data_IF_960184131625
#
_entry.id   IF_960184131625
#
_cell.length_a   1.000
_cell.length_b   1.000
_cell.length_c   1.000
_cell.angle_alpha   90.00
_cell.angle_beta   90.00
_cell.angle_gamma   90.00
#
_symmetry.space_group_name_H-M   'P 1'
#
loop_
_entity.id
_entity.type
_entity.pdbx_description
1 polymer ?
#
# COMPACT_ATOMS: atom_id res chain seq x y z
N UNK A 1 3.77 -12.74 11.12
CA UNK A 1 4.70 -13.37 11.60
C UNK A 1 6.00 -13.09 11.74
N UNK A 2 6.56 -13.79 10.60
CA UNK A 2 8.47 -13.14 10.39
C UNK A 2 8.61 -11.54 10.31
N UNK A 3 7.31 -10.84 9.75
CA UNK A 3 7.45 -9.84 9.50
C UNK A 3 6.79 -8.80 10.44
N UNK A 4 6.44 -9.44 11.89
CA UNK A 4 5.81 -8.34 12.56
C UNK A 4 7.52 -8.86 13.57
N UNK A 5 8.08 -9.76 13.82
CA UNK A 5 8.81 -9.53 14.86
C UNK A 5 10.10 -8.28 14.29
N UNK A 6 10.16 -9.03 12.71
CA UNK A 6 11.31 -8.10 12.39
C UNK A 6 11.07 -6.44 11.86
N UNK A 7 9.64 -6.36 12.48
CA UNK A 7 9.70 -4.78 12.39
C UNK A 7 9.61 -4.21 13.97
N UNK A 8 9.06 -5.03 15.22
CA UNK A 8 9.05 -5.06 16.42
C UNK A 8 10.35 -5.30 17.11
N UNK A 9 11.44 -5.89 16.51
CA UNK A 9 12.84 -5.76 16.72
C UNK A 9 13.68 -4.38 16.39
N UNK A 10 12.97 -3.33 15.43
CA UNK A 10 13.55 -2.09 15.76
C UNK A 10 12.85 -1.34 16.32
N UNK A 11 12.03 -1.44 17.26
CA UNK A 11 11.59 -0.49 18.04
C UNK A 11 10.48 0.49 17.64
N UNK A 12 9.98 0.53 17.11
CA UNK A 12 9.16 1.27 16.20
C UNK A 12 8.01 1.81 17.45
N UNK A 13 7.78 3.20 17.18
CA UNK A 13 7.04 3.76 18.30
C UNK A 13 5.23 3.33 17.66
N UNK A 14 5.20 3.85 17.07
CA UNK A 14 4.17 4.12 15.88
C UNK A 14 3.31 2.55 16.31
N UNK A 15 1.75 2.42 15.79
CA UNK A 15 1.20 1.35 15.46
C UNK A 15 1.34 0.80 13.97
N UNK A 16 2.35 -0.26 13.89
CA UNK A 16 2.26 -0.49 12.59
C UNK A 16 1.34 -1.50 12.26
N UNK A 17 0.90 -1.35 10.47
CA UNK A 17 0.11 -1.59 9.97
C UNK A 17 0.36 -2.47 8.90
N UNK A 18 -0.93 -2.93 8.47
CA UNK A 18 -0.87 -4.46 7.12
C UNK A 18 -0.83 -3.13 5.91
N UNK A 19 -0.46 -2.77 4.67
CA UNK A 19 -0.58 -2.18 3.45
C UNK A 19 -0.86 -3.42 2.54
N UNK A 20 -2.23 -3.87 2.23
CA UNK A 20 -2.10 -4.91 1.06
C UNK A 20 -2.84 -4.55 -0.25
N UNK A 21 -2.95 -5.94 -1.53
CA UNK A 21 -3.52 -5.26 -2.32
C UNK A 21 -4.88 -5.68 -2.32
N UNK A 22 -6.18 -4.86 -2.93
CA UNK A 22 -7.26 -5.25 -2.90
C UNK A 22 -7.71 -6.95 -3.14
N UNK A 23 -7.26 -7.58 -3.99
CA UNK A 23 -7.14 -8.82 -4.46
C UNK A 23 -6.54 -9.98 -3.21
N UNK A 24 -5.92 -9.40 -2.43
CA UNK A 24 -4.97 -9.99 -1.93
C UNK A 24 -5.86 -10.24 -0.40
N UNK A 25 -6.79 -8.78 -0.03
CA UNK A 25 -7.72 -8.81 0.85
C UNK A 25 -8.89 -9.70 0.40
N UNK A 26 -9.17 -9.97 -0.88
CA UNK A 26 -10.60 -11.00 -1.23
C UNK A 26 -10.32 -12.21 -1.16
N UNK A 27 -8.56 -12.66 -1.23
CA UNK A 27 -8.49 -13.95 -0.73
C UNK A 27 -8.02 -14.65 0.33
N UNK A 28 -7.57 -13.54 0.80
CA UNK A 28 -7.39 -13.50 2.86
C UNK A 28 -8.62 -13.79 3.52
N UNK A 29 -9.96 -13.23 3.09
CA UNK A 29 -11.20 -13.39 3.24
C UNK A 29 -11.92 -14.68 3.12
N UNK A 30 -11.55 -15.05 1.89
CA UNK A 30 -11.79 -16.74 1.27
C UNK A 30 -11.12 -17.89 2.33
N UNK A 31 -9.85 -17.70 3.18
CA UNK A 31 -9.24 -18.45 4.13
C UNK A 31 -9.60 -18.75 5.08
N UNK A 32 -9.67 -19.90 5.81
CA UNK A 32 -10.09 -20.43 7.06
C UNK A 32 -8.76 -20.22 7.84
N UNK A 33 -8.50 -19.92 8.96
CA UNK A 33 -7.82 -19.71 9.93
C UNK A 33 -7.11 -21.48 10.43
N UNK A 34 -8.48 -21.77 10.69
CA UNK A 34 -8.44 -23.12 11.83
C UNK A 34 -9.72 -24.23 10.73
N UNK A 35 -9.54 -25.22 11.00
CA UNK A 35 -10.93 -26.42 9.87
C UNK A 35 -12.13 -26.54 11.02
N UNK A 36 -12.69 -25.52 11.36
CA UNK A 36 -13.73 -25.53 12.71
C UNK A 36 -14.00 -24.73 13.25
N UNK A 37 -13.30 -23.36 13.29
CA UNK A 37 -13.34 -22.18 14.41
C UNK A 37 -14.18 -21.65 13.95
N UNK A 38 -14.40 -21.37 12.29
CA UNK A 38 -14.99 -20.12 11.86
C UNK A 38 -14.00 -18.81 11.69
N UNK A 39 -12.96 -18.81 12.28
CA UNK A 39 -11.88 -17.43 12.45
C UNK A 39 -11.50 -17.86 10.34
N UNK A 40 -11.45 -16.51 10.25
CA UNK A 40 -11.02 -16.14 8.66
C UNK A 40 -9.55 -15.51 8.90
N UNK A 41 -8.76 -15.95 7.78
CA UNK A 41 -7.30 -14.42 8.06
C UNK A 41 -7.71 -12.86 8.38
N UNK A 42 -8.41 -12.57 7.47
CA UNK A 42 -9.25 -11.28 7.99
C UNK A 42 -10.23 -11.41 7.82
N UNK A 43 -10.35 -10.90 9.12
CA UNK A 43 -11.66 -10.61 9.96
C UNK A 43 -12.88 -9.23 9.25
N UNK A 44 -14.11 -9.45 9.51
CA UNK A 44 -15.11 -8.28 8.91
C UNK A 44 -14.13 -6.82 8.98
N UNK A 45 -13.71 -7.10 10.26
CA UNK A 45 -13.12 -5.27 10.97
C UNK A 45 -12.13 -5.22 10.30
N UNK A 46 -11.71 -5.72 9.08
CA UNK A 46 -10.48 -5.11 8.12
C UNK A 46 -9.18 -5.55 8.76
N UNK A 47 -8.74 -6.51 9.80
CA UNK A 47 -7.60 -6.90 10.78
C UNK A 47 -7.23 -8.20 9.99
N UNK A 48 -6.25 -8.51 9.66
CA UNK A 48 -5.22 -9.55 9.24
C UNK A 48 -4.78 -9.56 10.42
N UNK A 49 -4.98 -10.94 11.20
CA UNK A 49 -4.51 -11.94 12.28
C UNK A 49 -4.48 -10.55 13.50
N UNK A 50 -5.49 -9.94 13.54
CA UNK A 50 -5.95 -8.93 14.70
C UNK A 50 -4.93 -7.35 14.69
N UNK A 51 -4.00 -7.59 13.44
CA UNK A 51 -3.59 -6.07 12.78
C UNK A 51 -4.27 -5.16 12.21
N UNK A 52 -4.32 -4.20 12.28
CA UNK A 52 -5.20 -3.41 11.48
C UNK A 52 -4.57 -3.19 10.21
N UNK A 53 -5.68 -3.55 9.30
CA UNK A 53 -4.69 -3.68 7.38
C UNK A 53 -5.55 -2.29 6.94
N UNK A 54 -4.99 -1.89 5.63
CA UNK A 54 -5.75 -0.70 4.64
C UNK A 54 -4.88 -1.94 3.67
N UNK A 55 -6.35 -1.29 2.64
CA UNK A 55 -6.47 -1.94 1.28
C UNK A 55 -6.63 -1.09 0.18
N UNK A 56 -5.59 -1.31 -0.81
CA UNK A 56 -5.31 -0.31 -1.84
C UNK A 56 -5.07 -0.71 -3.09
N UNK A 57 -5.48 -0.13 -4.51
CA UNK A 57 -4.95 -0.77 -5.76
C UNK A 57 -3.93 -0.19 -5.94
N UNK A 58 -3.34 0.58 -5.17
CA UNK A 58 -1.74 0.84 -6.19
C UNK A 58 -1.03 0.74 -5.73
N UNK A 59 -1.23 -0.85 -4.57
CA UNK A 59 0.31 -1.49 -4.76
C UNK A 59 0.46 -2.66 -6.01
N UNK A 60 1.56 -2.50 -6.59
CA UNK A 60 1.66 -3.06 -8.05
C UNK A 60 1.60 -4.80 -7.63
N UNK A 61 0.93 -4.76 -8.63
CA UNK A 61 1.11 -6.73 -9.05
C UNK A 61 2.31 -7.29 -9.33
N UNK A 62 2.99 -7.83 -8.53
CA UNK A 62 4.26 -8.46 -9.20
C UNK A 62 4.07 -9.87 -10.10
N UNK A 63 4.35 -9.73 -11.64
CA UNK A 63 4.26 -10.86 -11.95
C UNK A 63 5.37 -11.58 -11.79
N UNK A 64 4.91 -12.73 -11.47
CA UNK A 64 5.86 -14.29 -11.23
C UNK A 64 5.21 -14.63 -12.52
N UNK A 65 6.53 -15.72 -13.23
CA UNK A 65 6.51 -16.11 -14.46
C UNK A 65 5.40 -17.28 -15.01
N UNK A 66 4.91 -17.71 -13.75
CA UNK A 66 3.37 -18.31 -13.52
C UNK A 66 1.86 -17.96 -12.33
N UNK A 67 2.05 -16.71 -11.55
CA UNK A 67 1.46 -16.72 -10.68
C UNK A 67 1.54 -14.77 -10.55
N UNK A 68 0.51 -14.48 -10.46
CA UNK A 68 0.61 -12.60 -9.77
C UNK A 68 0.83 -12.69 -8.35
N UNK A 69 1.92 -12.66 -7.92
CA UNK A 69 2.26 -12.23 -6.70
C UNK A 69 1.48 -10.83 -6.05
N UNK A 70 0.88 -11.00 -5.25
CA UNK A 70 0.57 -9.77 -4.45
C UNK A 70 1.34 -9.25 -3.22
N UNK A 71 1.92 -8.30 -3.02
CA UNK A 71 3.28 -7.69 -2.09
C UNK A 71 2.23 -7.73 -1.03
N UNK A 72 2.80 -8.03 0.29
CA UNK A 72 2.31 -7.71 1.62
C UNK A 72 3.21 -6.41 2.48
N UNK A 73 2.82 -5.26 2.81
CA UNK A 73 4.07 -4.76 3.18
C UNK A 73 3.65 -4.42 4.62
N UNK A 74 4.39 -4.48 5.71
CA UNK A 74 4.13 -3.97 7.15
C UNK A 74 4.73 -3.55 7.85
N UNK A 75 4.26 -2.60 8.44
CA UNK A 75 5.51 -1.17 9.07
C UNK A 75 4.58 -0.16 9.15
N UNK A 76 5.24 0.79 9.99
CA UNK A 76 4.78 2.33 10.57
C UNK A 76 4.63 3.43 9.66
N UNK A 77 3.38 4.04 9.25
CA UNK A 77 3.52 4.59 8.05
C UNK A 77 3.39 6.09 9.12
N UNK A 78 3.55 5.94 10.08
CA UNK A 78 3.61 7.57 10.96
C UNK A 78 5.31 8.15 11.04
N UNK A 79 6.37 6.73 10.39
CA UNK A 79 7.46 7.81 9.64
C UNK A 79 7.80 7.86 8.83
N UNK A 80 6.56 7.79 7.60
CA UNK A 80 6.67 8.07 6.23
C UNK A 80 6.20 9.73 6.56
N UNK A 81 7.53 10.34 5.49
CA UNK A 81 7.39 11.96 5.68
C UNK A 81 7.31 12.22 4.23
N UNK A 82 6.38 12.84 4.19
CA UNK A 82 5.97 13.29 2.64
C UNK A 82 5.71 14.78 2.82
N UNK A 83 7.17 15.46 1.40
CA UNK A 83 6.87 16.80 0.84
C UNK A 83 6.52 17.22 0.00
N UNK A 84 5.45 18.47 0.56
CA UNK A 84 4.51 18.90 -1.14
C UNK A 84 5.05 20.30 -1.06
N UNK A 85 5.89 20.70 -2.24
CA UNK A 85 6.18 22.20 -2.76
C UNK A 85 5.59 22.79 -3.78
N UNK A 86 4.67 23.64 -3.55
CA UNK A 86 4.05 24.59 -4.41
C UNK A 86 2.82 24.04 -5.06
N UNK A 87 1.98 23.79 -3.80
CA UNK A 87 0.74 23.40 -3.68
C UNK A 87 0.18 22.05 -5.44
N UNK A 88 -0.82 23.00 -6.04
CA UNK A 88 -1.68 21.74 -6.76
C UNK A 88 -1.31 23.61 -8.01
N UNK A 89 -0.60 23.50 -8.81
CA UNK A 89 -0.55 24.37 -9.74
C UNK A 89 -1.68 24.27 -11.10
N UNK A 90 -1.87 25.08 -11.28
CA UNK A 90 -2.62 24.94 -13.06
C UNK A 90 -2.87 26.02 -13.97
N UNK A 91 -2.15 25.42 -14.89
CA UNK A 91 -2.01 26.55 -15.77
C UNK A 91 -2.91 26.52 -17.15
N UNK A 92 -3.26 27.26 -17.74
CA UNK A 92 -4.06 27.35 -18.74
C UNK A 92 -3.06 27.55 -20.35
N UNK A 93 -2.62 26.98 -21.22
CA UNK A 93 -2.47 27.73 -22.21
C UNK A 93 -3.54 27.61 -23.14
N UNK A 94 -3.97 28.84 -23.54
CA UNK A 94 -5.04 28.79 -25.05
C UNK A 94 -4.32 28.80 -26.36
N UNK A 95 -2.47 29.03 -26.66
CA UNK A 95 -2.10 29.62 -27.63
C UNK A 95 -1.75 27.90 -28.65
N UNK A 96 -0.91 27.60 -27.61
CA UNK A 96 -0.50 25.94 -28.44
C UNK A 96 -2.02 24.55 -28.83
N UNK A 97 -2.69 25.21 -28.63
CA UNK A 97 -3.68 23.85 -29.35
C UNK A 97 -4.69 25.17 -30.02
N UNK A 98 -4.48 26.44 -30.10
CA UNK A 98 -5.28 27.14 -30.67
C UNK A 98 -5.94 26.69 -32.10
N UNK A 99 -5.10 25.91 -32.57
CA UNK A 99 -5.40 25.41 -34.31
C UNK A 99 -6.17 24.40 -34.12
N UNK A 100 -6.67 23.91 -33.61
CA UNK A 100 -7.40 22.54 -32.79
C UNK A 100 -8.72 23.35 -32.10
N UNK A 101 -8.67 24.58 -32.11
CA UNK A 101 -10.11 25.03 -31.25
C UNK A 101 -10.36 24.28 -29.79
N UNK A 102 -8.54 24.33 -28.96
CA UNK A 102 -8.58 23.39 -27.85
C UNK A 102 -8.09 24.40 -26.38
N UNK A 103 -8.20 24.25 -25.59
CA UNK A 103 -7.65 24.44 -24.45
C UNK A 103 -6.94 23.87 -23.38
N UNK A 104 -5.72 23.77 -23.54
CA UNK A 104 -4.52 22.89 -22.90
C UNK A 104 -4.56 23.11 -21.02
N UNK A 105 -4.95 22.44 -20.91
CA UNK A 105 -4.93 22.38 -19.13
C UNK A 105 -3.33 21.82 -18.18
N UNK A 106 -2.76 22.20 -17.94
CA UNK A 106 -1.49 21.81 -17.53
C UNK A 106 -1.27 21.32 -16.08
N UNK A 107 -1.39 20.13 -15.44
CA UNK A 107 -1.57 20.17 -13.65
C UNK A 107 -0.31 19.71 -13.34
N UNK A 108 0.68 20.79 -12.67
CA UNK A 108 1.89 20.15 -11.94
C UNK A 108 1.55 20.15 -10.41
N UNK A 109 2.16 19.14 -9.82
CA UNK A 109 2.24 18.87 -8.73
C UNK A 109 3.63 18.27 -8.36
N UNK A 110 4.56 19.07 -7.44
CA UNK A 110 5.70 18.62 -6.60
C UNK A 110 5.39 17.84 -5.11
N UNK A 111 5.77 16.55 -5.67
CA UNK A 111 5.76 15.42 -3.89
C UNK A 111 7.14 14.63 -3.60
N UNK A 112 7.49 14.58 -2.96
CA UNK A 112 8.34 13.55 -2.48
C UNK A 112 8.35 12.88 -1.25
N UNK A 113 8.87 11.60 -0.83
CA UNK A 113 7.97 10.67 -0.31
C UNK A 113 9.90 10.11 0.58
N UNK A 114 9.60 10.46 1.91
CA UNK A 114 10.81 9.26 2.30
C UNK A 114 10.43 8.59 3.69
N UNK A 115 11.03 7.36 3.91
CA UNK A 115 10.98 6.65 5.23
C UNK A 115 11.69 7.07 5.93
N UNK A 116 11.94 7.36 7.31
CA UNK A 116 12.57 8.39 8.32
C UNK A 116 13.57 7.00 9.08
N UNK A 117 12.10 5.89 9.07
CA UNK A 117 13.07 4.55 9.71
C UNK A 117 12.77 3.77 8.23
N UNK A 118 13.61 3.16 7.61
CA UNK A 118 13.80 2.33 6.63
C UNK A 118 13.68 0.89 7.16
N UNK A 119 14.16 0.58 8.40
CA UNK A 119 14.13 -0.75 8.94
C UNK A 119 12.78 -0.54 9.79
N UNK A 120 12.01 0.25 9.60
CA UNK A 120 10.66 -0.32 10.15
C UNK A 120 9.60 -0.14 9.23
N UNK A 121 10.20 -0.97 8.00
CA UNK A 121 9.15 -1.61 6.91
C UNK A 121 9.83 -2.50 6.65
N UNK A 122 8.60 -4.01 6.67
CA UNK A 122 9.04 -5.42 6.13
C UNK A 122 8.41 -5.79 4.92
N UNK A 123 9.11 -6.03 3.73
CA UNK A 123 7.86 -6.45 2.61
C UNK A 123 8.28 -7.48 2.09
N UNK A 124 7.10 -8.49 1.96
CA UNK A 124 7.20 -9.94 1.43
C UNK A 124 6.08 -9.86 0.34
N UNK A 125 7.55 -9.95 -0.68
CA UNK A 125 7.45 -10.52 -2.04
C UNK A 125 6.00 -11.29 -2.84
N UNK A 126 6.14 -12.43 -2.07
CA UNK A 126 5.51 -13.20 -2.68
C UNK A 126 4.82 -14.37 -1.16
N UNK A 127 3.70 -13.43 -1.31
CA UNK A 127 2.46 -14.37 -0.32
C UNK A 127 2.33 -15.46 -1.32
N UNK A 128 2.23 -16.78 -1.03
CA UNK A 128 1.53 -17.85 -1.31
C UNK A 128 0.50 -18.17 -0.20
N UNK A 129 -0.55 -17.70 -0.11
CA UNK A 129 -2.04 -18.34 0.42
C UNK A 129 -2.41 -19.70 -0.04
N UNK A 130 -2.11 -20.63 0.53
CA UNK A 130 -2.40 -22.11 -0.31
C UNK A 130 -4.21 -22.47 0.60
#
# INVERSE_FOLDING_TARGET
LEMEGAVDDENVTGDPIFLIHKKLAQISKAIKLDTGSGLFLMDKSNELYGTRTRKTSLIPVLSGATVSNYPLIYGDFANVYGGFWGGLNFTFDPFTAADSNEVRMIVNVHRDIMAANPQGFAINKKVTLQ
#
